data_IF_747242121334
#
_entry.id   IF_747242121334
#
_cell.length_a   1.000
_cell.length_b   1.000
_cell.length_c   1.000
_cell.angle_alpha   90.00
_cell.angle_beta   90.00
_cell.angle_gamma   90.00
#
_symmetry.space_group_name_H-M   'P 1'
#
loop_
_entity.id
_entity.type
_entity.pdbx_description
1 polymer ?
#
# COMPACT_ATOMS: atom_id res chain seq x y z
N UNK A 1 31.60 6.80 -5.70
CA UNK A 1 31.19 7.73 -4.92
C UNK A 1 30.99 7.21 -3.36
N UNK A 2 30.61 8.23 -2.48
CA UNK A 2 30.98 7.63 -0.83
C UNK A 2 28.98 6.99 -0.99
N UNK A 3 29.25 6.11 0.49
CA UNK A 3 27.67 5.27 -0.01
C UNK A 3 27.10 6.39 1.15
N UNK A 4 26.13 6.30 1.00
CA UNK A 4 24.58 7.13 1.43
C UNK A 4 24.33 6.74 2.61
N UNK A 5 24.49 6.77 3.86
CA UNK A 5 23.96 6.51 5.08
C UNK A 5 22.85 7.42 5.26
N UNK A 6 21.68 6.76 5.83
CA UNK A 6 20.86 7.46 5.89
C UNK A 6 20.65 7.70 7.43
N UNK A 7 20.59 9.17 8.24
CA UNK A 7 21.03 9.27 9.57
C UNK A 7 20.13 8.92 10.36
N UNK A 8 19.79 7.32 10.97
CA UNK A 8 19.10 6.37 11.74
C UNK A 8 19.98 6.41 12.84
N UNK A 9 19.28 7.38 13.98
CA UNK A 9 20.05 6.68 14.82
C UNK A 9 18.93 5.88 16.17
N UNK A 10 19.47 4.69 16.68
CA UNK A 10 18.64 3.97 17.28
C UNK A 10 18.35 4.21 18.91
N UNK A 11 17.28 4.93 19.65
CA UNK A 11 17.15 5.48 20.81
C UNK A 11 16.27 4.22 21.53
N UNK A 12 16.45 4.04 22.88
CA UNK A 12 15.97 3.31 23.60
C UNK A 12 13.93 3.36 23.28
N UNK A 13 13.32 4.42 23.03
CA UNK A 13 12.46 4.03 22.81
C UNK A 13 11.71 3.34 21.40
N UNK A 14 13.14 3.96 20.16
CA UNK A 14 12.92 2.80 18.94
C UNK A 14 12.63 0.93 19.24
N UNK A 15 13.97 0.68 20.41
CA UNK A 15 14.28 -0.76 20.66
C UNK A 15 12.97 -1.15 21.76
N UNK A 16 12.20 -0.27 22.58
CA UNK A 16 10.70 -0.43 23.54
C UNK A 16 9.94 -0.70 22.52
N UNK A 17 9.98 0.17 21.46
CA UNK A 17 8.77 -0.18 20.64
C UNK A 17 9.19 -1.47 19.74
N UNK A 18 10.11 -1.73 19.27
CA UNK A 18 10.60 -3.00 18.86
C UNK A 18 10.20 -4.67 19.58
N UNK A 19 10.42 -4.49 20.78
CA UNK A 19 10.06 -5.55 21.93
C UNK A 19 8.66 -5.57 21.97
N UNK A 20 8.11 -4.68 22.36
CA UNK A 20 6.37 -4.17 22.36
C UNK A 20 5.57 -5.12 21.32
N UNK A 21 5.99 -4.78 19.85
CA UNK A 21 5.76 -5.34 18.73
C UNK A 21 5.74 -6.62 18.59
N UNK A 22 7.12 -7.39 19.26
CA UNK A 22 7.85 -8.24 18.79
C UNK A 22 6.89 -9.07 19.75
N UNK A 23 6.57 -8.77 21.14
CA UNK A 23 5.54 -9.62 21.92
C UNK A 23 4.39 -9.57 21.08
N UNK A 24 4.04 -8.52 21.07
CA UNK A 24 2.35 -8.75 20.40
C UNK A 24 2.15 -9.52 19.29
N UNK A 25 3.41 -9.80 18.44
CA UNK A 25 3.34 -10.25 17.22
C UNK A 25 3.34 -12.21 17.88
N UNK A 26 4.40 -12.32 19.01
CA UNK A 26 4.32 -13.58 19.74
C UNK A 26 3.45 -14.04 20.33
N UNK A 27 2.44 -13.78 20.65
CA UNK A 27 1.14 -13.58 21.23
C UNK A 27 0.25 -14.16 20.34
N UNK A 28 0.22 -13.33 18.94
CA UNK A 28 -0.49 -13.42 18.02
C UNK A 28 -0.29 -14.82 17.26
N UNK A 29 0.68 -14.98 16.98
CA UNK A 29 1.55 -16.56 16.43
C UNK A 29 0.71 -17.85 17.35
N UNK A 30 0.83 -17.60 18.44
CA UNK A 30 0.41 -18.60 19.83
C UNK A 30 -1.03 -18.92 19.75
N UNK A 31 -1.80 -17.96 18.98
CA UNK A 31 -3.21 -18.23 19.41
C UNK A 31 -3.97 -19.19 18.47
N UNK A 32 -2.91 -19.09 17.45
CA UNK A 32 -3.13 -19.49 16.01
C UNK A 32 -4.36 -19.43 15.20
N UNK A 33 -4.60 -17.76 15.54
CA UNK A 33 -5.85 -16.95 15.13
C UNK A 33 -6.11 -17.63 13.85
N UNK A 34 -7.22 -17.52 13.35
CA UNK A 34 -7.51 -18.67 12.13
C UNK A 34 -7.23 -17.50 10.94
N UNK A 35 -6.43 -18.37 10.08
CA UNK A 35 -5.81 -17.38 8.96
C UNK A 35 -6.95 -17.92 8.01
N UNK A 36 -8.42 -17.23 8.08
CA UNK A 36 -8.95 -17.47 7.26
C UNK A 36 -8.95 -16.47 5.73
N UNK A 37 -9.42 -16.86 4.01
CA UNK A 37 -9.34 -16.39 3.13
C UNK A 37 -10.04 -14.95 3.19
N UNK A 38 -11.08 -15.07 3.92
CA UNK A 38 -11.96 -13.83 4.26
C UNK A 38 -11.45 -12.76 5.06
N UNK A 39 -10.88 -13.59 6.28
CA UNK A 39 -10.12 -13.10 7.09
C UNK A 39 -8.91 -11.61 6.38
N UNK A 40 -8.03 -12.41 5.71
CA UNK A 40 -7.50 -11.45 5.00
C UNK A 40 -7.95 -10.74 4.11
N UNK A 41 -8.41 -11.14 3.20
CA UNK A 41 -8.86 -9.98 2.37
C UNK A 41 -10.19 -9.13 2.94
N UNK A 42 -10.26 -8.87 3.99
CA UNK A 42 -11.09 -8.17 4.93
C UNK A 42 -10.15 -7.21 4.86
N UNK A 43 -9.12 -7.75 5.68
CA UNK A 43 -7.94 -7.02 6.50
C UNK A 43 -7.60 -5.77 5.34
N UNK A 44 -7.29 -6.79 3.98
CA UNK A 44 -6.52 -5.99 2.40
C UNK A 44 -7.48 -5.29 2.17
N UNK A 45 -8.81 -4.98 2.08
CA UNK A 45 -9.74 -3.95 1.89
C UNK A 45 -9.81 -2.69 3.19
N UNK A 46 -9.35 -3.12 4.32
CA UNK A 46 -9.32 -2.04 5.19
C UNK A 46 -8.24 -1.26 5.01
N UNK A 47 -6.93 -2.04 4.96
CA UNK A 47 -5.80 -1.38 4.66
C UNK A 47 -5.65 -0.37 3.45
N UNK A 48 -6.25 -0.92 1.91
CA UNK A 48 -6.32 -0.53 1.06
C UNK A 48 -7.53 1.14 1.33
N UNK A 49 -8.23 0.68 1.77
CA UNK A 49 -9.39 2.11 2.19
C UNK A 49 -8.83 3.01 3.08
N UNK A 50 -7.93 2.49 4.12
CA UNK A 50 -6.78 3.26 5.11
C UNK A 50 -5.97 4.91 4.07
N UNK A 51 -5.13 3.64 3.05
CA UNK A 51 -4.83 4.40 2.39
C UNK A 51 -4.75 5.48 1.78
N UNK A 52 -5.89 5.33 0.98
CA UNK A 52 -7.01 6.12 -0.15
C UNK A 52 -7.59 7.16 0.82
N UNK A 53 -8.03 7.08 1.70
CA UNK A 53 -8.77 8.18 2.47
C UNK A 53 -7.45 9.15 3.05
N UNK A 54 -6.38 8.79 3.35
CA UNK A 54 -5.03 9.63 3.30
C UNK A 54 -4.90 10.60 2.08
N UNK A 55 -5.58 9.60 1.07
CA UNK A 55 -5.35 10.48 -0.12
C UNK A 55 -6.46 11.82 -0.61
N UNK A 56 -7.31 11.26 0.13
CA UNK A 56 -8.44 12.61 0.02
C UNK A 56 -9.30 11.94 -0.87
N UNK A 57 -9.57 10.01 -0.76
CA UNK A 57 -10.48 9.62 -1.14
C UNK A 57 -11.93 9.23 -0.44
N UNK A 58 -13.01 9.30 -0.84
CA UNK A 58 -14.61 9.29 0.02
C UNK A 58 -14.95 8.64 -0.01
N UNK A 59 -14.57 6.98 -0.82
CA UNK A 59 -15.50 5.75 -0.59
C UNK A 59 -15.55 5.48 0.70
N UNK A 60 -16.70 5.24 1.05
CA UNK A 60 -16.50 4.05 2.81
C UNK A 60 -15.90 2.70 2.34
N UNK A 61 -16.05 2.16 3.41
CA UNK A 61 -15.45 0.80 3.32
C UNK A 61 -16.96 -0.32 2.48
N UNK A 62 -17.74 -0.12 3.00
CA UNK A 62 -18.67 -0.64 2.19
C UNK A 62 -19.14 -0.28 0.66
N UNK A 63 -18.75 0.73 0.39
CA UNK A 63 -18.93 1.34 -1.04
C UNK A 63 -17.40 0.20 -1.58
N UNK A 64 -16.41 0.51 -1.32
CA UNK A 64 -14.83 -0.24 -1.36
C UNK A 64 -15.81 -1.86 -1.83
N UNK A 65 -15.92 -2.47 -0.61
CA UNK A 65 -15.89 -3.53 -0.58
C UNK A 65 -17.07 -3.86 -1.58
N UNK A 66 -17.88 -3.51 -1.82
CA UNK A 66 -19.32 -3.52 -3.30
C UNK A 66 -18.61 -3.21 -4.40
N UNK A 67 -17.44 -2.25 -4.46
CA UNK A 67 -17.12 -2.28 -5.53
C UNK A 67 -16.08 -3.83 -6.54
N UNK A 68 -15.39 -3.87 -5.11
CA UNK A 68 -14.70 -5.18 -5.19
C UNK A 68 -15.73 -6.41 -5.32
N UNK A 69 -16.98 -6.76 -4.93
CA UNK A 69 -17.35 -7.77 -5.11
C UNK A 69 -18.47 -7.79 -6.76
N UNK A 70 -17.95 -6.59 -7.58
CA UNK A 70 -18.32 -6.14 -8.67
C UNK A 70 -19.88 -5.86 -9.14
N UNK A 71 -20.45 -4.94 -7.70
CA UNK A 71 -21.59 -4.08 -7.39
C UNK A 71 -21.55 -2.89 -7.63
N UNK A 72 -22.49 -2.53 -8.42
CA UNK A 72 -22.44 -0.97 -8.73
C UNK A 72 -22.78 -0.33 -7.58
N UNK A 73 -21.38 0.95 -7.96
CA UNK A 73 -21.46 2.15 -6.58
C UNK A 73 -21.46 3.38 -7.61
N UNK A 74 -21.63 4.37 -7.04
CA UNK A 74 -22.10 5.55 -6.80
C UNK A 74 -20.65 6.16 -6.30
N UNK A 75 -20.19 7.30 -7.20
CA UNK A 75 -18.30 7.56 -6.18
C UNK A 75 -18.39 8.53 -7.84
N UNK A 76 -16.84 9.15 -7.67
CA UNK A 76 -16.57 9.88 -8.48
C UNK A 76 -15.68 8.68 -9.54
N UNK A 77 -15.64 9.02 -10.57
CA UNK A 77 -14.82 7.90 -11.49
C UNK A 77 -13.29 7.78 -11.16
N UNK A 78 -12.76 8.62 -11.13
CA UNK A 78 -11.49 8.80 -10.82
C UNK A 78 -11.10 8.27 -9.19
N UNK A 79 -11.80 8.38 -8.34
CA UNK A 79 -12.13 7.93 -6.98
C UNK A 79 -12.10 6.23 -7.00
N UNK A 80 -13.22 5.49 -7.73
CA UNK A 80 -13.19 4.43 -8.19
C UNK A 80 -12.17 3.81 -8.95
N UNK A 81 -11.28 4.44 -10.25
CA UNK A 81 -10.24 3.89 -10.44
C UNK A 81 -9.24 3.70 -9.62
N UNK A 82 -8.80 4.60 -8.94
CA UNK A 82 -7.75 4.62 -7.65
C UNK A 82 -7.96 3.61 -6.71
N UNK A 83 -9.18 3.31 -6.41
CA UNK A 83 -9.80 1.92 -5.44
C UNK A 83 -9.28 0.53 -6.30
N UNK A 84 -9.84 0.95 -8.08
CA UNK A 84 -9.52 -0.94 -8.51
C UNK A 84 -7.83 -0.57 -9.02
N UNK A 85 -7.27 0.49 -9.05
CA UNK A 85 -5.37 0.20 -9.33
C UNK A 85 -5.32 -0.08 -7.69
N UNK A 86 -5.32 0.32 -6.76
CA UNK A 86 -4.62 0.25 -5.07
C UNK A 86 -5.13 -1.20 -4.93
N UNK A 87 -5.95 -1.51 -5.80
CA UNK A 87 -6.60 -3.42 -5.51
C UNK A 87 -5.46 -4.37 -6.59
N UNK A 88 -5.75 -3.70 -7.73
CA UNK A 88 -4.93 -4.36 -8.26
C UNK A 88 -2.86 -4.29 -8.27
N UNK A 89 -2.19 -3.43 -7.88
CA UNK A 89 -1.03 -3.03 -7.05
C UNK A 89 -0.64 -4.44 -5.89
N UNK A 90 -1.53 -4.10 -5.00
CA UNK A 90 -1.77 -4.89 -3.32
C UNK A 90 -1.71 -6.53 -4.03
N UNK A 91 -2.37 -7.15 -5.18
CA UNK A 91 -2.27 -8.39 -6.05
C UNK A 91 -1.08 -8.56 -6.42
N UNK A 92 -0.70 -7.68 -6.71
CA UNK A 92 1.08 -7.96 -7.44
C UNK A 92 2.04 -7.78 -5.75
N UNK A 93 1.97 -7.12 -5.39
CA UNK A 93 2.80 -6.95 -4.19
C UNK A 93 3.98 -7.78 -3.52
N UNK A 94 3.24 -9.27 -3.39
CA UNK A 94 4.08 -10.67 -3.00
C UNK A 94 5.23 -10.44 -4.16
N UNK A 95 4.84 -10.17 -5.64
CA UNK A 95 5.79 -10.19 -6.45
C UNK A 95 7.34 -9.28 -6.73
N UNK A 96 6.76 -8.45 -5.83
CA UNK A 96 8.24 -6.95 -5.98
C UNK A 96 9.32 -7.42 -4.72
N UNK A 97 10.13 -6.65 -5.62
CA UNK A 97 11.21 -6.30 -4.52
C UNK A 97 11.31 -5.06 -3.88
N UNK A 98 11.28 -4.68 -3.13
CA UNK A 98 11.59 -3.41 -2.28
C UNK A 98 12.68 -2.62 -2.68
N UNK A 99 13.91 -3.39 -2.58
CA UNK A 99 14.91 -2.80 -3.11
C UNK A 99 15.65 -2.26 -4.98
N UNK A 100 14.53 -2.99 -5.81
CA UNK A 100 14.39 -2.74 -7.38
C UNK A 100 13.88 -1.87 -7.96
N UNK A 101 14.57 -0.80 -8.24
CA UNK A 101 14.17 0.39 -8.76
C UNK A 101 12.90 -0.39 -10.10
N UNK A 102 13.07 -1.10 -10.51
CA UNK A 102 12.05 -1.65 -11.79
C UNK A 102 10.56 -1.96 -11.23
N UNK A 103 11.03 -2.59 -10.04
CA UNK A 103 9.60 -3.13 -9.70
C UNK A 103 9.31 -1.79 -8.45
N UNK A 104 9.58 -1.15 -7.91
CA UNK A 104 9.05 0.08 -7.72
C UNK A 104 8.02 1.00 -8.98
N UNK A 105 9.16 1.39 -9.81
CA UNK A 105 8.30 1.76 -11.64
C UNK A 105 7.26 0.93 -11.73
N UNK A 106 7.46 -0.49 -11.79
CA UNK A 106 5.94 -1.08 -11.97
C UNK A 106 4.75 -1.14 -11.24
N UNK A 107 5.11 -0.89 -9.99
CA UNK A 107 4.02 -1.37 -8.69
C UNK A 107 3.35 0.61 -9.22
N UNK A 108 4.04 2.10 -9.36
CA UNK A 108 3.55 3.03 -9.65
C UNK A 108 2.74 2.95 -10.75
N UNK A 109 3.27 2.33 -12.13
CA UNK A 109 2.39 2.36 -13.23
C UNK A 109 1.29 2.12 -12.97
N UNK A 110 1.04 0.28 -12.33
CA UNK A 110 -0.10 0.12 -11.48
C UNK A 110 -1.33 0.58 -11.07
N UNK A 111 -0.69 1.57 -9.94
CA UNK A 111 -1.16 2.52 -8.97
C UNK A 111 -1.81 3.57 -10.18
N UNK A 112 -1.41 4.20 -11.12
CA UNK A 112 -1.50 5.47 -11.59
C UNK A 112 -2.44 5.19 -12.96
N UNK A 113 -2.68 3.74 -13.50
CA UNK A 113 -3.17 3.40 -14.54
C UNK A 113 -4.29 4.16 -14.84
N UNK A 114 -5.05 4.87 -15.85
CA UNK A 114 -5.71 5.56 -16.43
C UNK A 114 -6.45 7.00 -15.61
N UNK A 115 -5.16 7.19 -14.62
CA UNK A 115 -5.33 8.26 -13.40
C UNK A 115 -4.59 9.29 -13.79
N UNK A 116 -3.28 8.94 -14.68
CA UNK A 116 -2.40 10.20 -15.16
C UNK A 116 -2.14 10.63 -16.72
N UNK A 117 -3.01 11.54 -16.71
CA UNK A 117 -2.84 12.59 -17.76
C UNK A 117 -1.40 13.70 -17.53
N UNK A 118 -0.45 13.16 -16.40
CA UNK A 118 0.23 14.06 -15.81
C UNK A 118 1.42 13.84 -15.82
N UNK A 119 1.80 14.61 -17.02
CA UNK A 119 3.28 15.28 -17.04
C UNK A 119 4.88 14.44 -16.84
N UNK A 120 5.24 14.27 -17.22
CA UNK A 120 6.91 13.88 -17.91
C UNK A 120 7.87 15.51 -17.29
N UNK A 121 7.35 15.79 -15.87
CA UNK A 121 8.19 16.49 -15.30
C UNK A 121 8.15 16.04 -14.25
N UNK A 122 8.93 14.81 -13.42
CA UNK A 122 10.18 15.27 -12.62
C UNK A 122 11.39 14.09 -12.95
N UNK A 123 11.23 12.85 -13.62
CA UNK A 123 11.76 11.46 -13.50
C UNK A 123 12.95 11.89 -14.07
N UNK A 124 12.81 12.60 -15.81
CA UNK A 124 14.12 13.30 -16.07
C UNK A 124 15.04 13.61 -15.71
N UNK A 125 14.82 14.50 -14.14
CA UNK A 125 16.47 15.34 -14.35
C UNK A 125 17.27 14.97 -12.98
N UNK A 126 17.24 13.42 -12.80
CA UNK A 126 17.85 13.16 -11.25
C UNK A 126 18.76 11.76 -12.35
N UNK A 127 18.32 11.41 -13.26
CA UNK A 127 19.00 10.26 -14.59
C UNK A 127 20.76 10.86 -15.28
N UNK A 128 20.63 12.40 -15.15
CA UNK A 128 22.10 12.91 -15.29
C UNK A 128 22.62 13.74 -14.47
N UNK A 129 22.99 13.00 -13.68
CA UNK A 129 24.42 14.02 -12.69
C UNK A 129 25.03 12.41 -12.30
#
# INVERSE_FOLDING_TARGET
>A
MPHYHPPFDITPDILHLVEEIGEALGRWSALKMADSPQLRRNNRIRTIQASLEIENNTLSLEQITALLDGKRVLGAPREIQEVRNAFAAYDQINQWQADSGEHFLEAHAVLMAGLANLLNRDISRHAQL
#
